data_IF_698067031810
#
_entry.id   IF_698067031810
#
_cell.length_a   1.000
_cell.length_b   1.000
_cell.length_c   1.000
_cell.angle_alpha   90.00
_cell.angle_beta   90.00
_cell.angle_gamma   90.00
#
_symmetry.space_group_name_H-M   'P 1'
#
loop_
_entity.id
_entity.type
_entity.pdbx_description
1 polymer ?
#
# COMPACT_ATOMS: atom_id res chain seq x y z
N UNK A 1 -45.03 -58.23 28.17
CA UNK A 1 -45.82 -57.25 27.53
C UNK A 1 -44.65 -55.89 27.51
N UNK A 2 -43.61 -55.79 26.46
CA UNK A 2 -42.50 -55.39 26.46
C UNK A 2 -42.94 -53.40 26.09
N UNK A 3 -42.65 -52.62 26.85
CA UNK A 3 -42.50 -51.42 26.17
C UNK A 3 -41.05 -50.43 25.06
N UNK A 4 -41.73 -49.85 24.28
CA UNK A 4 -40.47 -49.68 23.58
C UNK A 4 -39.36 -48.29 23.79
N UNK A 5 -38.47 -48.63 23.88
CA UNK A 5 -37.35 -47.49 23.71
C UNK A 5 -37.64 -46.17 22.96
N UNK A 6 -37.66 -45.14 23.70
CA UNK A 6 -38.04 -43.87 22.85
C UNK A 6 -36.33 -43.35 22.28
N UNK A 7 -36.63 -43.21 21.18
CA UNK A 7 -35.27 -42.68 20.41
C UNK A 7 -34.93 -41.34 20.42
N UNK A 8 -34.13 -40.84 20.68
CA UNK A 8 -33.99 -39.36 21.07
C UNK A 8 -33.44 -38.90 19.69
N UNK A 9 -34.45 -37.64 18.81
CA UNK A 9 -34.19 -36.96 17.74
C UNK A 9 -33.12 -35.97 18.16
N UNK A 10 -31.85 -35.79 18.01
CA UNK A 10 -31.62 -34.43 18.41
C UNK A 10 -31.28 -33.71 16.93
N UNK A 11 -32.61 -32.52 17.05
CA UNK A 11 -32.24 -31.69 16.11
C UNK A 11 -30.64 -30.75 15.45
N UNK A 12 -30.39 -31.35 14.85
CA UNK A 12 -29.07 -30.09 14.18
C UNK A 12 -29.54 -29.31 13.78
N UNK A 13 -29.58 -28.04 14.60
CA UNK A 13 -29.91 -26.63 14.10
C UNK A 13 -28.91 -26.70 13.17
N UNK A 14 -28.92 -26.67 11.44
CA UNK A 14 -28.01 -25.89 10.62
C UNK A 14 -28.26 -24.26 10.65
N UNK A 15 -27.16 -23.75 11.54
CA UNK A 15 -26.83 -22.53 11.52
C UNK A 15 -26.59 -21.62 10.05
N UNK A 16 -28.32 -21.30 9.44
CA UNK A 16 -27.63 -20.33 8.13
C UNK A 16 -26.76 -19.58 8.45
N UNK A 17 -24.86 -19.34 8.01
CA UNK A 17 -24.49 -18.80 8.04
C UNK A 17 -25.00 -17.36 7.37
N UNK A 18 -25.23 -16.11 7.44
CA UNK A 18 -26.09 -15.11 6.69
C UNK A 18 -24.30 -14.89 6.06
N UNK A 19 -23.83 -15.18 4.98
CA UNK A 19 -23.13 -14.79 3.77
C UNK A 19 -23.30 -13.48 3.88
N UNK A 20 -22.00 -12.46 4.38
CA UNK A 20 -21.88 -10.96 3.95
C UNK A 20 -22.26 -10.87 2.55
N UNK A 21 -22.98 -9.95 1.92
CA UNK A 21 -23.11 -9.42 1.08
C UNK A 21 -22.56 -8.16 0.41
N UNK A 22 -22.09 -7.56 -0.83
CA UNK A 22 -21.51 -6.80 -1.34
C UNK A 22 -22.68 -5.59 -1.00
N UNK A 23 -22.84 -4.55 -0.49
CA UNK A 23 -23.78 -3.55 -0.40
C UNK A 23 -23.60 -2.49 -1.51
N UNK A 24 -24.56 -2.33 -2.27
CA UNK A 24 -24.69 -1.34 -3.14
C UNK A 24 -25.72 -0.05 -2.76
N UNK A 25 -24.95 1.11 -3.34
CA UNK A 25 -25.82 2.30 -2.55
C UNK A 25 -27.32 2.24 -3.75
N UNK A 26 -27.23 1.80 -4.70
CA UNK A 26 -27.91 1.83 -5.73
C UNK A 26 -27.56 2.94 -6.52
N UNK A 27 -26.32 3.99 -7.15
CA UNK A 27 -26.01 5.08 -7.44
C UNK A 27 -24.88 4.78 -8.59
N UNK A 28 -24.75 5.20 -9.50
CA UNK A 28 -23.55 4.76 -10.90
C UNK A 28 -22.41 6.03 -10.94
N UNK A 29 -21.49 6.02 -11.31
CA UNK A 29 -20.76 7.13 -11.64
C UNK A 29 -20.06 6.42 -12.37
N UNK A 30 -19.64 7.64 -13.42
CA UNK A 30 -18.76 7.28 -14.82
C UNK A 30 -18.93 5.82 -15.39
N UNK A 31 -20.23 5.36 -14.99
CA UNK A 31 -20.97 3.96 -15.84
C UNK A 31 -20.31 3.02 -14.51
N UNK A 32 -19.72 3.16 -13.48
CA UNK A 32 -19.63 1.69 -12.61
C UNK A 32 -20.39 1.97 -11.15
N UNK A 33 -20.71 0.96 -10.71
CA UNK A 33 -21.78 1.27 -9.43
C UNK A 33 -20.94 1.94 -8.05
N UNK A 34 -21.89 2.21 -7.29
CA UNK A 34 -20.94 2.74 -6.44
C UNK A 34 -21.63 1.88 -4.78
N UNK A 35 -20.68 1.57 -4.02
CA UNK A 35 -20.81 0.48 -3.21
C UNK A 35 -20.18 1.28 -2.03
N UNK A 36 -20.92 0.84 -0.67
CA UNK A 36 -21.03 0.97 0.51
C UNK A 36 -19.85 -0.10 1.67
N UNK A 37 -19.75 -1.46 0.94
CA UNK A 37 -19.25 -2.35 1.39
C UNK A 37 -18.81 -3.66 0.45
N UNK A 38 -17.90 -3.94 -0.05
CA UNK A 38 -17.19 -4.97 -0.72
C UNK A 38 -16.94 -6.66 -0.08
N UNK A 39 -17.95 -7.69 -0.63
CA UNK A 39 -18.16 -8.78 -0.66
C UNK A 39 -17.43 -9.59 -1.50
N UNK A 40 -16.32 -10.01 -1.93
CA UNK A 40 -15.62 -11.03 -3.01
C UNK A 40 -16.71 -12.07 -3.68
N UNK A 41 -17.23 -12.65 -2.48
CA UNK A 41 -18.62 -13.51 -2.97
C UNK A 41 -19.31 -13.19 -3.73
N UNK A 42 -19.80 -11.98 -4.24
CA UNK A 42 -20.91 -11.45 -4.88
C UNK A 42 -20.14 -11.09 -6.23
N UNK A 43 -18.78 -10.87 -6.58
CA UNK A 43 -17.90 -10.25 -7.40
C UNK A 43 -18.59 -10.98 -8.73
N UNK A 44 -18.90 -10.59 -9.79
CA UNK A 44 -19.00 -12.05 -10.76
C UNK A 44 -17.71 -12.70 -11.35
N UNK A 45 -17.76 -13.80 -11.35
CA UNK A 45 -16.42 -14.72 -11.45
C UNK A 45 -16.05 -14.44 -13.39
N UNK A 46 -14.61 -14.84 -13.39
CA UNK A 46 -13.67 -14.93 -14.43
C UNK A 46 -13.97 -13.27 -15.50
N UNK A 47 -14.42 -12.63 -14.86
CA UNK A 47 -14.10 -10.73 -15.03
C UNK A 47 -13.42 -10.01 -14.29
N UNK A 48 -12.86 -9.22 -14.62
CA UNK A 48 -12.82 -7.66 -13.79
C UNK A 48 -13.58 -6.86 -13.90
N UNK A 49 -14.25 -6.56 -12.50
CA UNK A 49 -15.33 -5.74 -11.73
C UNK A 49 -14.96 -4.29 -11.57
N UNK A 50 -15.50 -3.49 -11.71
CA UNK A 50 -15.29 -1.89 -11.27
C UNK A 50 -16.09 -1.38 -10.41
N UNK A 51 -15.89 -0.45 -9.31
CA UNK A 51 -16.65 -0.31 -8.35
C UNK A 51 -16.36 1.31 -8.35
N UNK A 52 -17.21 1.96 -7.28
CA UNK A 52 -17.00 3.42 -6.22
C UNK A 52 -17.14 3.04 -5.49
N UNK A 53 -16.34 2.99 -3.93
CA UNK A 53 -16.13 3.12 -2.60
C UNK A 53 -16.89 4.43 -2.11
N UNK A 54 -17.71 4.86 -1.98
CA UNK A 54 -18.14 6.00 -0.23
C UNK A 54 -17.38 5.98 0.31
N UNK A 55 -16.30 5.98 1.20
CA UNK A 55 -15.88 5.68 2.36
C UNK A 55 -16.22 6.96 3.97
N UNK A 56 -16.53 7.95 2.67
CA UNK A 56 -16.95 9.65 4.17
C UNK A 56 -17.93 10.30 2.84
N UNK A 57 -18.40 11.06 3.72
CA UNK A 57 -19.16 12.43 3.49
C UNK A 57 -18.38 13.97 3.90
N UNK A 58 -17.82 14.72 2.89
CA UNK A 58 -17.11 16.00 3.45
C UNK A 58 -18.67 16.93 3.40
N UNK A 59 -18.09 18.07 3.36
CA UNK A 59 -18.95 19.47 3.56
C UNK A 59 -19.73 19.43 2.86
N UNK A 60 -21.17 19.57 3.38
CA UNK A 60 -22.52 19.20 2.67
C UNK A 60 -23.12 17.93 1.99
N UNK A 61 -22.11 17.29 2.97
CA UNK A 61 -23.30 15.72 2.86
C UNK A 61 -22.15 15.20 1.39
N UNK A 62 -21.21 16.14 0.47
CA UNK A 62 -21.18 15.02 -0.38
C UNK A 62 -20.03 14.22 -0.33
N UNK A 63 -20.54 12.80 -0.92
CA UNK A 63 -19.49 11.62 -0.89
C UNK A 63 -17.88 11.80 -1.11
N UNK A 64 -17.57 11.14 -0.62
CA UNK A 64 -15.92 11.31 -1.64
C UNK A 64 -16.35 9.33 -1.88
N UNK A 65 -15.43 9.12 -3.21
CA UNK A 65 -15.43 8.19 -4.09
C UNK A 65 -14.13 7.59 -4.56
N UNK A 66 -14.06 6.44 -3.98
CA UNK A 66 -12.67 5.79 -4.72
C UNK A 66 -12.71 5.12 -5.59
N UNK A 67 -11.80 4.94 -6.57
CA UNK A 67 -12.33 3.53 -7.23
C UNK A 67 -11.67 2.01 -7.21
N UNK A 68 -12.02 0.98 -7.71
CA UNK A 68 -11.68 -0.28 -6.80
C UNK A 68 -11.52 -1.17 -7.91
N UNK A 69 -10.94 -1.96 -8.71
CA UNK A 69 -10.92 -3.18 -9.16
C UNK A 69 -11.06 -4.29 -8.60
N UNK A 70 -11.82 -5.23 -8.81
CA UNK A 70 -11.77 -6.72 -8.27
C UNK A 70 -11.58 -7.69 -9.51
N UNK A 71 -10.73 -8.01 -9.68
CA UNK A 71 -10.46 -9.44 -10.67
C UNK A 71 -10.89 -10.95 -9.70
N UNK A 72 -11.49 -11.30 -10.06
CA UNK A 72 -11.91 -12.53 -9.78
C UNK A 72 -12.38 -13.53 -10.68
N UNK A 73 -11.64 -15.16 -10.51
CA UNK A 73 -11.31 -16.30 -11.12
C UNK A 73 -12.68 -16.77 -10.45
N UNK A 74 -13.08 -18.21 -11.13
CA UNK A 74 -14.00 -18.99 -10.94
C UNK A 74 -14.56 -18.56 -9.96
N UNK A 75 -16.26 -19.66 -9.55
CA UNK A 75 -16.50 -20.16 -8.18
C UNK A 75 -15.86 -20.57 -7.19
N UNK A 76 -15.37 -21.47 -7.69
CA UNK A 76 -14.26 -22.77 -6.75
C UNK A 76 -12.83 -22.18 -6.47
N UNK A 77 -12.07 -20.47 -7.13
CA UNK A 77 -10.75 -20.09 -6.49
C UNK A 77 -11.08 -18.73 -5.30
N UNK A 78 -12.20 -18.78 -5.05
CA UNK A 78 -12.74 -18.41 -3.85
C UNK A 78 -11.94 -19.36 -2.44
N UNK A 79 -12.17 -20.77 -2.80
CA UNK A 79 -11.27 -21.40 -1.50
C UNK A 79 -10.20 -22.35 -2.30
N UNK A 80 -9.89 -22.51 -3.55
CA UNK A 80 -8.65 -23.11 -3.58
C UNK A 80 -7.84 -21.89 -4.24
N UNK A 81 -8.06 -20.65 -4.21
CA UNK A 81 -7.02 -19.79 -4.64
C UNK A 81 -6.86 -18.66 -3.56
N UNK A 82 -5.87 -17.37 -3.99
CA UNK A 82 -5.62 -16.63 -3.02
C UNK A 82 -6.18 -15.37 -2.98
N UNK A 83 -6.56 -14.27 -2.03
CA UNK A 83 -6.96 -13.03 -1.83
C UNK A 83 -5.38 -11.76 -1.89
N UNK A 84 -5.44 -11.62 -2.83
CA UNK A 84 -4.48 -10.37 -2.99
C UNK A 84 -4.86 -8.74 -2.97
N UNK A 85 -4.52 -8.30 -2.16
CA UNK A 85 -4.94 -6.54 -1.80
C UNK A 85 -3.34 -6.12 -3.11
N UNK A 86 -3.98 -5.11 -3.76
CA UNK A 86 -2.72 -4.25 -4.55
C UNK A 86 -2.90 -2.96 -4.48
N UNK A 87 -2.83 -1.92 -3.40
CA UNK A 87 -3.15 -0.75 -3.28
C UNK A 87 -2.00 0.49 -3.51
N UNK A 88 -2.75 1.66 -4.27
CA UNK A 88 -1.70 2.88 -4.34
C UNK A 88 -2.02 3.91 -4.07
N UNK A 89 -0.99 5.14 -3.88
CA UNK A 89 -1.60 6.33 -3.94
C UNK A 89 -2.43 7.05 -3.02
N UNK A 90 -2.06 6.37 -1.59
CA UNK A 90 -2.66 6.89 -0.01
C UNK A 90 -2.31 8.14 0.19
N UNK A 91 -0.73 8.48 -0.53
CA UNK A 91 0.02 9.72 -0.72
C UNK A 91 -0.85 10.20 -1.95
N UNK A 92 -1.41 10.87 -2.29
CA UNK A 92 -2.05 12.08 -3.48
C UNK A 92 -0.81 12.63 -4.49
N UNK A 93 0.12 12.18 -4.48
CA UNK A 93 1.31 13.08 -5.04
C UNK A 93 2.42 11.88 -5.56
N UNK A 94 1.89 10.35 -5.40
CA UNK A 94 2.46 8.99 -5.90
C UNK A 94 1.95 8.42 -6.69
N UNK A 95 2.50 8.96 -7.95
CA UNK A 95 1.47 8.84 -9.16
C UNK A 95 1.99 7.67 -9.71
N UNK A 96 3.45 7.02 -9.54
CA UNK A 96 4.05 5.39 -10.21
C UNK A 96 3.04 4.46 -9.92
N UNK A 97 2.56 4.45 -8.63
CA UNK A 97 2.00 2.90 -8.48
C UNK A 97 0.64 2.94 -9.31
N UNK A 98 -0.10 4.74 -9.25
CA UNK A 98 -1.53 4.40 -9.86
C UNK A 98 -1.11 3.73 -11.65
N UNK A 99 -0.49 3.93 -12.29
CA UNK A 99 0.13 3.38 -13.36
C UNK A 99 0.15 1.48 -13.28
N UNK A 100 0.98 1.37 -12.19
CA UNK A 100 1.04 0.06 -12.14
C UNK A 100 0.00 -0.86 -11.52
N UNK A 101 -1.01 -0.71 -11.10
CA UNK A 101 -2.32 -0.87 -10.80
C UNK A 101 -3.15 -1.05 -12.08
N UNK A 102 -3.13 0.36 -12.78
CA UNK A 102 -4.00 0.58 -14.20
C UNK A 102 -3.30 -0.75 -14.79
N UNK A 103 -1.95 -1.05 -14.96
CA UNK A 103 -1.50 -1.99 -16.33
C UNK A 103 -1.57 -3.72 -16.04
N UNK A 104 -1.20 -3.55 -14.09
CA UNK A 104 -1.78 -4.91 -13.62
C UNK A 104 -3.21 -5.63 -14.25
N UNK A 105 -4.28 -4.88 -14.24
CA UNK A 105 -5.25 -4.82 -14.16
C UNK A 105 -5.95 -4.82 -15.78
N UNK A 106 -5.07 -4.10 -16.43
CA UNK A 106 -5.09 -3.96 -18.26
C UNK A 106 -4.85 -5.77 -18.25
N UNK A 107 -3.64 -6.06 -17.90
CA UNK A 107 -2.92 -7.52 -18.22
C UNK A 107 -3.79 -8.78 -17.76
N UNK A 108 -4.66 -8.60 -16.46
CA UNK A 108 -4.97 -9.82 -15.94
C UNK A 108 -6.13 -9.77 -16.62
N UNK A 109 -6.94 -8.88 -17.87
CA UNK A 109 -8.39 -9.01 -18.52
C UNK A 109 -8.35 -10.00 -18.91
N UNK A 110 -7.62 -10.52 -20.28
CA UNK A 110 -7.67 -11.72 -20.60
C UNK A 110 -7.37 -12.80 -19.93
N UNK A 111 -6.49 -12.86 -19.23
CA UNK A 111 -6.15 -14.08 -18.41
C UNK A 111 -7.80 -14.47 -17.28
N UNK A 112 -8.13 -13.43 -16.65
CA UNK A 112 -9.24 -13.65 -15.98
C UNK A 112 -10.35 -13.91 -16.58
N UNK A 113 -10.71 -13.88 -18.05
CA UNK A 113 -11.45 -13.85 -18.75
C UNK A 113 -11.61 -15.42 -19.41
N UNK A 114 -10.66 -16.25 -19.61
CA UNK A 114 -10.34 -17.17 -20.07
C UNK A 114 -10.45 -18.26 -18.95
N UNK A 115 -10.93 -17.62 -17.89
CA UNK A 115 -11.34 -18.81 -16.17
C UNK A 115 -10.11 -19.65 -16.43
N UNK A 116 -9.01 -19.03 -16.37
CA UNK A 116 -7.64 -19.49 -15.42
C UNK A 116 -6.95 -19.02 -14.72
N UNK A 117 -7.59 -17.69 -14.07
CA UNK A 117 -7.24 -17.15 -13.00
C UNK A 117 -7.66 -17.47 -11.50
N UNK A 118 -7.24 -18.04 -10.78
CA UNK A 118 -7.08 -18.73 -9.54
C UNK A 118 -6.72 -18.20 -8.53
N UNK A 119 -7.86 -17.02 -7.81
CA UNK A 119 -7.85 -16.25 -6.55
C UNK A 119 -9.01 -14.83 -7.03
N UNK A 120 -8.39 -14.42 -6.45
CA UNK A 120 -9.02 -12.95 -6.32
C UNK A 120 -8.10 -11.40 -6.09
N UNK A 121 -7.62 -10.58 -7.15
CA UNK A 121 -7.49 -9.25 -6.70
C UNK A 121 -8.08 -8.08 -6.17
N UNK A 122 -7.71 -7.31 -5.54
CA UNK A 122 -8.81 -5.82 -5.60
C UNK A 122 -7.63 -5.09 -5.45
N UNK A 123 -7.67 -4.18 -6.69
CA UNK A 123 -6.69 -3.37 -7.11
C UNK A 123 -7.63 -2.08 -6.77
N UNK A 124 -6.68 -1.42 -5.73
CA UNK A 124 -6.99 -0.03 -5.36
C UNK A 124 -5.97 1.29 -6.21
N UNK A 125 -6.34 1.77 -7.30
CA UNK A 125 -5.28 2.12 -8.08
C UNK A 125 -5.15 3.37 -7.07
N UNK A 126 -6.08 4.40 -6.72
CA UNK A 126 -6.03 5.33 -5.44
C UNK A 126 -6.79 5.54 -4.30
N UNK A 127 -6.06 5.75 -3.67
CA UNK A 127 -6.64 5.56 -2.10
C UNK A 127 -6.86 7.14 -1.85
N UNK A 128 -6.41 8.28 -1.81
CA UNK A 128 -6.15 9.04 -1.46
C UNK A 128 -6.90 9.88 -2.76
N UNK A 129 -8.17 9.82 -3.51
CA UNK A 129 -8.52 10.81 -4.85
C UNK A 129 -8.54 12.59 -4.35
N UNK A 130 -8.32 12.81 -3.13
CA UNK A 130 -8.63 14.05 -2.75
C UNK A 130 -7.36 14.81 -2.94
N UNK A 131 -6.22 14.12 -2.49
CA UNK A 131 -4.46 13.95 -2.67
C UNK A 131 -4.31 14.32 -3.51
N UNK A 132 -4.61 13.72 -4.42
CA UNK A 132 -4.48 13.33 -6.10
C UNK A 132 -4.91 14.18 -6.90
N UNK A 133 -6.57 15.24 -6.39
CA UNK A 133 -7.05 15.96 -7.03
C UNK A 133 -6.40 17.45 -6.53
N UNK A 134 -5.97 17.66 -5.71
CA UNK A 134 -4.30 18.59 -4.85
C UNK A 134 -3.39 18.42 -5.16
N UNK A 135 -2.73 17.48 -6.45
CA UNK A 135 -1.75 17.09 -6.32
C UNK A 135 -0.21 17.50 -4.96
N UNK A 136 -0.84 16.94 -3.90
CA UNK A 136 -0.75 16.75 -2.90
C UNK A 136 -0.13 15.33 -2.06
N UNK A 137 0.86 15.59 -1.39
CA UNK A 137 0.94 14.37 -0.37
C UNK A 137 -0.59 13.82 0.44
N UNK A 138 -0.87 14.82 1.33
CA UNK A 138 -2.01 14.44 2.49
C UNK A 138 -2.96 14.66 1.83
N UNK A 139 -4.21 14.06 2.84
CA UNK A 139 -5.41 14.35 2.45
C UNK A 139 -6.30 15.60 3.84
N UNK A 140 -6.57 16.53 2.54
CA UNK A 140 -7.24 17.46 2.74
C UNK A 140 -8.58 17.57 3.36
N UNK A 141 -8.85 17.65 4.86
CA UNK A 141 -9.90 18.21 5.48
C UNK A 141 -9.98 19.75 5.55
N UNK A 142 -11.34 20.52 5.54
CA UNK A 142 -11.49 21.84 5.14
C UNK A 142 -11.91 22.35 6.40
N UNK A 143 -12.08 22.04 7.46
CA UNK A 143 -12.77 22.90 8.74
C UNK A 143 -11.42 23.77 9.39
N UNK A 144 -11.59 24.51 9.92
CA UNK A 144 -11.00 25.76 10.59
C UNK A 144 -9.76 26.43 9.58
N UNK A 145 -9.67 26.56 8.31
CA UNK A 145 -9.12 26.69 7.68
C UNK A 145 -8.08 25.64 6.86
N UNK A 146 -8.65 24.50 7.11
CA UNK A 146 -7.78 23.25 6.17
C UNK A 146 -6.56 22.51 7.06
N UNK A 147 -7.01 21.07 7.16
CA UNK A 147 -5.92 20.68 7.74
C UNK A 147 -5.31 19.52 6.79
N UNK A 148 -4.10 19.19 6.75
CA UNK A 148 -3.43 18.02 5.87
C UNK A 148 -3.30 17.25 6.95
N UNK A 149 -3.56 15.92 6.44
CA UNK A 149 -3.46 14.54 7.49
C UNK A 149 -2.86 13.38 6.25
N UNK A 150 -1.94 12.53 6.95
CA UNK A 150 -1.61 11.67 6.95
C UNK A 150 -2.49 10.50 6.96
N UNK A 151 -2.95 9.77 5.82
CA UNK A 151 -3.89 8.85 6.19
C UNK A 151 -3.05 7.61 6.38
N UNK A 152 -1.92 7.17 5.96
CA UNK A 152 -0.92 6.32 6.28
C UNK A 152 -0.05 6.33 7.66
N UNK A 153 -1.14 7.06 8.64
CA UNK A 153 -0.83 7.01 10.14
C UNK A 153 -2.08 6.80 10.93
N UNK A 154 -3.21 6.56 10.20
CA UNK A 154 -4.39 6.00 10.37
C UNK A 154 -5.20 4.78 10.03
N UNK A 155 -4.85 3.65 9.74
CA UNK A 155 -4.63 2.57 9.30
C UNK A 155 -4.78 1.82 11.20
N UNK A 156 -6.32 0.86 11.34
CA UNK A 156 -7.09 0.67 10.80
C UNK A 156 -8.17 1.55 10.82
N UNK A 157 -7.85 2.73 10.99
CA UNK A 157 -8.77 3.71 11.33
C UNK A 157 -10.22 3.17 12.94
N UNK A 158 -10.60 4.51 12.80
CA UNK A 158 -12.02 4.45 13.69
C UNK A 158 -13.51 4.59 13.17
N UNK A 159 -14.39 4.48 13.22
CA UNK A 159 -15.51 4.93 12.83
C UNK A 159 -16.27 6.13 12.92
N UNK A 160 -17.36 6.96 12.74
CA UNK A 160 -17.96 7.92 13.02
C UNK A 160 -18.56 7.93 14.61
N UNK A 161 -19.05 6.44 14.60
CA UNK A 161 -19.72 6.05 15.51
C UNK A 161 -19.15 5.83 16.55
N UNK A 162 -17.84 5.65 16.54
CA UNK A 162 -16.78 5.31 17.66
C UNK A 162 -15.95 6.68 17.96
N UNK A 163 -16.24 7.42 17.83
CA UNK A 163 -15.86 8.82 17.95
C UNK A 163 -14.96 9.18 16.87
N UNK A 164 -14.31 8.59 15.64
CA UNK A 164 -13.06 8.73 14.73
C UNK A 164 -13.44 10.35 14.01
N UNK A 165 -12.63 10.54 13.81
CA UNK A 165 -12.40 11.78 12.96
C UNK A 165 -13.16 11.27 11.59
N UNK A 166 -13.23 12.15 10.13
CA UNK A 166 -13.26 12.16 9.35
C UNK A 166 -12.37 11.25 8.42
N UNK A 167 -10.88 11.64 8.24
CA UNK A 167 -9.79 11.06 7.97
C UNK A 167 -9.76 9.72 8.35
N UNK A 168 -10.04 9.64 10.16
CA UNK A 168 -10.13 8.05 10.35
C UNK A 168 -11.08 7.26 10.05
N UNK A 169 -12.33 7.88 10.16
CA UNK A 169 -13.15 6.66 9.32
C UNK A 169 -13.41 6.72 7.44
N UNK A 170 -12.67 7.62 7.07
CA UNK A 170 -12.41 7.59 5.49
C UNK A 170 -11.43 5.87 5.75
N UNK A 171 -9.87 6.26 6.50
CA UNK A 171 -9.27 4.52 6.48
C UNK A 171 -10.07 3.48 7.39
N UNK A 172 -11.12 3.49 8.12
CA UNK A 172 -12.06 2.52 8.50
C UNK A 172 -12.64 2.02 7.55
N UNK A 173 -13.41 2.80 6.65
CA UNK A 173 -14.32 2.25 5.15
C UNK A 173 -13.39 1.57 4.39
N UNK A 174 -12.21 2.00 3.67
CA UNK A 174 -11.44 0.94 3.59
C UNK A 174 -10.79 -0.23 4.19
N UNK A 175 -10.79 -0.25 5.51
CA UNK A 175 -9.96 -1.16 6.59
C UNK A 175 -11.48 -1.98 6.33
N UNK A 176 -12.79 -1.84 6.87
CA UNK A 176 -13.63 -3.03 7.37
C UNK A 176 -14.64 -2.80 5.51
N UNK A 177 -14.96 -1.83 4.83
CA UNK A 177 -15.74 -2.05 4.00
C UNK A 177 -15.54 -2.43 2.36
N UNK A 178 -13.33 -2.36 2.43
CA UNK A 178 -12.99 -3.62 1.49
C UNK A 178 -12.17 -4.00 1.47
N UNK A 179 -11.41 -4.17 2.62
CA UNK A 179 -10.48 -5.24 3.28
C UNK A 179 -11.36 -6.32 3.99
N UNK A 180 -12.71 -5.96 4.06
CA UNK A 180 -13.39 -6.70 5.31
C UNK A 180 -12.81 -6.85 6.60
N UNK A 181 -12.19 -6.09 7.09
CA UNK A 181 -11.18 -6.67 8.50
C UNK A 181 -10.41 -7.88 7.85
N UNK A 182 -9.79 -7.68 6.71
CA UNK A 182 -8.89 -8.88 6.67
C UNK A 182 -9.76 -10.35 6.34
N UNK A 183 -10.91 -9.79 5.89
CA UNK A 183 -11.76 -11.42 5.40
C UNK A 183 -11.64 -11.98 3.80
N UNK A 184 -11.13 -10.37 3.21
CA UNK A 184 -10.96 -10.38 1.59
C UNK A 184 -9.53 -10.79 1.34
N UNK A 185 -8.94 -10.48 2.33
CA UNK A 185 -7.28 -10.44 1.99
C UNK A 185 -6.13 -11.43 2.52
N UNK A 186 -5.43 -12.33 2.15
CA UNK A 186 -4.30 -13.13 2.08
C UNK A 186 -3.08 -12.64 2.31
N UNK A 187 -2.66 -11.52 1.48
CA UNK A 187 -1.57 -10.59 1.33
C UNK A 187 -1.84 -9.57 0.19
N UNK A 188 -1.07 -8.38 1.14
CA UNK A 188 -0.59 -7.55 0.52
C UNK A 188 0.39 -6.65 0.19
N UNK A 189 -0.34 -6.34 -1.43
CA UNK A 189 1.64 -5.19 -1.31
C UNK A 189 0.32 -3.50 -1.58
N UNK A 190 1.35 -2.73 -0.76
CA UNK A 190 0.74 -1.31 -0.86
C UNK A 190 1.90 -0.87 -1.27
N UNK A 191 1.64 -0.12 -2.83
CA UNK A 191 2.42 0.83 -3.76
C UNK A 191 2.80 2.47 -2.97
N UNK A 192 3.97 2.55 -2.76
CA UNK A 192 4.64 3.67 -2.60
C UNK A 192 5.47 4.59 -3.77
N UNK A 193 5.56 5.86 -3.18
CA UNK A 193 6.82 6.27 -4.10
C UNK A 193 7.38 7.20 -3.07
N UNK A 194 8.81 7.76 -2.78
CA UNK A 194 9.23 8.08 -1.87
C UNK A 194 8.14 10.20 -1.68
N UNK A 195 8.48 10.88 -0.77
CA UNK A 195 8.39 12.08 -0.96
C UNK A 195 8.75 13.28 -1.90
N UNK A 196 7.56 13.95 -2.05
CA UNK A 196 8.21 14.65 -3.45
C UNK A 196 9.45 15.80 -2.83
N UNK A 197 10.72 16.03 -3.97
CA UNK A 197 11.56 16.84 -3.36
C UNK A 197 12.81 15.44 -3.26
N UNK A 198 12.30 14.01 -3.01
CA UNK A 198 13.60 12.90 -2.74
C UNK A 198 13.74 12.73 -4.54
N UNK A 199 14.66 11.69 -4.34
CA UNK A 199 14.87 10.25 -5.09
C UNK A 199 15.41 9.16 -4.52
N UNK A 200 15.20 7.69 -5.39
CA UNK A 200 15.53 6.43 -4.33
C UNK A 200 15.37 4.94 -5.56
N UNK A 201 15.95 4.41 -5.45
CA UNK A 201 15.67 3.11 -6.50
C UNK A 201 14.44 2.34 -6.18
N UNK A 202 13.90 1.53 -7.07
CA UNK A 202 13.12 0.62 -6.60
C UNK A 202 13.34 -0.66 -5.08
N UNK A 203 12.69 0.15 -4.12
CA UNK A 203 13.01 -0.38 -2.67
C UNK A 203 11.88 -1.13 -1.95
N UNK A 204 12.38 -2.10 -0.90
CA UNK A 204 11.15 -2.36 -0.49
C UNK A 204 11.21 -2.19 1.51
N UNK A 205 10.17 -1.88 2.07
CA UNK A 205 10.18 -1.91 3.50
C UNK A 205 9.49 -3.34 3.63
N UNK A 206 9.76 -3.81 4.61
CA UNK A 206 9.60 -5.52 5.24
C UNK A 206 9.85 -6.17 6.59
N UNK A 207 9.07 -6.12 7.46
CA UNK A 207 9.00 -6.78 8.60
C UNK A 207 9.15 -8.36 8.89
N UNK A 208 10.48 -8.77 8.14
CA UNK A 208 10.65 -10.44 8.12
C UNK A 208 10.33 -11.06 9.53
N UNK A 209 9.53 -10.13 10.64
CA UNK A 209 9.42 -11.43 11.48
C UNK A 209 7.78 -12.07 11.33
N UNK A 210 7.17 -11.70 10.42
CA UNK A 210 6.25 -12.45 10.10
C UNK A 210 6.31 -12.95 8.91
N UNK A 211 6.09 -14.50 8.82
CA UNK A 211 6.18 -15.56 7.80
C UNK A 211 5.47 -15.17 6.57
N UNK A 212 6.05 -15.40 5.41
CA UNK A 212 5.51 -15.04 3.98
C UNK A 212 6.14 -13.58 3.67
N UNK A 213 6.19 -12.62 4.81
CA UNK A 213 6.73 -11.56 4.04
C UNK A 213 8.03 -11.33 3.31
N UNK A 214 9.34 -12.03 3.73
CA UNK A 214 10.38 -12.27 3.34
C UNK A 214 10.50 -12.80 2.00
N UNK A 215 9.28 -13.57 1.77
CA UNK A 215 9.05 -14.07 0.30
C UNK A 215 8.57 -12.85 -0.72
N UNK A 216 7.70 -12.27 -0.37
CA UNK A 216 7.09 -10.99 -1.00
C UNK A 216 8.14 -10.25 -1.33
N UNK A 217 9.07 -9.74 -0.24
CA UNK A 217 10.27 -9.10 -0.46
C UNK A 217 11.50 -9.34 -1.87
N UNK A 218 11.75 -10.17 -1.74
CA UNK A 218 12.46 -10.68 -2.38
C UNK A 218 11.95 -11.20 -3.93
N UNK A 219 10.71 -11.48 -3.96
CA UNK A 219 9.87 -11.83 -5.01
C UNK A 219 10.03 -9.93 -6.35
N UNK A 220 10.18 -8.84 -5.31
CA UNK A 220 10.10 -7.50 -5.71
C UNK A 220 11.27 -7.45 -6.57
N UNK A 221 12.66 -8.26 -6.08
CA UNK A 221 14.12 -8.22 -6.81
C UNK A 221 14.40 -6.46 -6.74
N UNK A 222 14.16 -6.43 -5.56
CA UNK A 222 14.23 -4.83 -5.53
C UNK A 222 15.94 -4.18 -5.58
N UNK A 223 16.21 -2.59 -5.65
CA UNK A 223 17.34 -2.27 -5.56
C UNK A 223 17.98 -2.25 -4.03
N UNK A 224 17.23 -2.53 -2.89
CA UNK A 224 17.53 -2.18 -1.74
C UNK A 224 15.83 -3.04 -1.11
N UNK A 225 16.16 -3.64 0.23
CA UNK A 225 15.26 -4.36 0.93
C UNK A 225 16.04 -3.51 2.53
N UNK A 226 14.92 -2.84 3.08
CA UNK A 226 15.06 -2.32 4.32
C UNK A 226 14.18 -3.24 5.11
N UNK A 227 14.84 -4.17 6.39
CA UNK A 227 14.04 -4.84 7.17
C UNK A 227 14.01 -3.76 8.71
N UNK A 228 12.65 -3.79 8.85
CA UNK A 228 11.81 -3.23 9.54
C UNK A 228 10.93 -3.42 10.33
N UNK A 229 10.66 -2.93 11.60
CA UNK A 229 9.30 -3.96 12.33
C UNK A 229 8.22 -2.48 11.65
N UNK A 230 8.12 -1.93 10.97
CA UNK A 230 6.77 -1.47 10.83
C UNK A 230 6.47 -0.03 11.77
N UNK A 231 5.92 0.81 10.22
CA UNK A 231 5.20 1.80 11.95
C UNK A 231 4.04 2.11 11.81
N UNK A 232 3.13 1.81 12.99
CA UNK A 232 2.16 1.52 13.40
C UNK A 232 1.02 3.14 13.14
N UNK A 233 -0.05 2.63 12.43
CA UNK A 233 -1.08 3.25 11.27
C UNK A 233 -0.56 3.22 10.07
N UNK A 234 0.51 2.53 9.44
CA UNK A 234 0.40 2.33 7.90
C UNK A 234 -0.54 0.91 7.50
N UNK A 235 -0.37 1.23 6.60
CA UNK A 235 -1.25 0.22 5.63
C UNK A 235 -0.36 -1.34 5.90
N UNK A 236 0.65 -1.51 5.61
CA UNK A 236 1.55 -2.29 5.34
C UNK A 236 1.41 -2.92 6.91
N UNK A 237 1.89 -2.37 7.97
CA UNK A 237 2.13 -2.98 9.57
C UNK A 237 0.65 -3.26 10.05
N UNK A 238 -0.51 -2.70 9.84
CA UNK A 238 -1.70 -2.78 9.77
C UNK A 238 -2.16 -4.71 9.31
N UNK A 239 -1.73 -4.52 8.55
CA UNK A 239 -1.40 -6.12 7.94
C UNK A 239 -0.96 -7.25 8.60
N UNK A 240 0.22 -6.94 8.60
CA UNK A 240 1.20 -7.56 9.40
C UNK A 240 0.81 -7.79 11.08
N UNK A 241 0.78 -6.83 11.69
CA UNK A 241 -0.18 -6.88 13.11
C UNK A 241 -1.78 -8.03 13.62
N UNK A 242 -2.15 -8.47 12.29
CA UNK A 242 -2.86 -8.99 12.01
C UNK A 242 -2.59 -10.47 11.70
N UNK A 243 -1.30 -10.76 11.09
CA UNK A 243 -0.72 -11.91 10.70
C UNK A 243 -1.15 -12.01 9.24
N UNK A 244 -1.43 -10.77 8.16
CA UNK A 244 -1.71 -11.12 6.92
C UNK A 244 -0.29 -10.98 6.23
N UNK A 245 0.73 -11.66 5.66
CA UNK A 245 1.67 -10.74 4.90
C UNK A 245 1.93 -9.79 3.94
N UNK A 246 2.52 -8.69 4.36
CA UNK A 246 2.54 -7.19 3.95
C UNK A 246 3.50 -6.60 3.77
N UNK A 247 4.17 -6.02 2.52
CA UNK A 247 4.97 -4.80 2.04
C UNK A 247 4.89 -3.76 1.52
N UNK A 248 5.39 -3.10 1.70
CA UNK A 248 5.32 -1.58 1.15
C UNK A 248 6.74 -1.30 -0.05
N UNK A 249 5.99 -1.25 -0.90
CA UNK A 249 7.23 -1.34 -2.11
C UNK A 249 7.11 0.33 -2.81
N UNK A 250 8.65 0.52 -3.02
CA UNK A 250 8.85 1.95 -3.08
C UNK A 250 9.34 2.51 -4.53
N UNK A 251 8.98 3.01 -5.25
CA UNK A 251 8.78 3.07 -6.89
C UNK A 251 9.56 4.46 -6.96
N UNK A 252 10.62 4.82 -6.47
CA UNK A 252 11.20 5.86 -6.82
C UNK A 252 10.63 6.85 -6.73
N UNK A 253 10.84 8.22 -7.32
CA UNK A 253 10.18 9.63 -6.85
C UNK A 253 8.75 9.93 -7.11
N UNK A 254 8.40 10.77 -6.17
CA UNK A 254 6.62 10.88 -6.68
C UNK A 254 6.64 12.29 -7.84
N UNK A 255 5.54 12.55 -7.88
CA UNK A 255 5.53 13.45 -9.12
C UNK A 255 6.18 13.48 -10.37
N UNK A 256 7.06 12.01 -10.68
CA UNK A 256 7.76 11.74 -11.75
C UNK A 256 7.58 10.41 -12.41
N UNK A 257 7.47 10.22 -13.82
CA UNK A 257 6.86 9.12 -14.49
C UNK A 257 8.24 8.44 -14.28
N UNK A 258 8.45 7.28 -13.70
CA UNK A 258 9.45 6.30 -13.83
C UNK A 258 9.22 4.69 -14.40
N UNK A 259 9.42 5.06 -16.07
CA UNK A 259 8.66 3.92 -17.05
C UNK A 259 9.65 2.69 -16.69
N UNK A 260 10.69 3.00 -16.22
CA UNK A 260 11.66 1.65 -15.75
C UNK A 260 11.43 0.85 -14.29
N UNK A 261 10.95 1.55 -13.37
CA UNK A 261 10.86 1.37 -11.95
C UNK A 261 9.09 1.12 -12.12
N UNK A 262 7.94 1.08 -12.28
CA UNK A 262 6.93 1.22 -12.94
C UNK A 262 6.92 -0.28 -14.13
N UNK A 263 7.53 -0.52 -14.86
CA UNK A 263 7.90 -1.75 -15.59
C UNK A 263 7.73 -3.15 -14.71
N UNK A 264 9.37 -2.81 -13.73
CA UNK A 264 9.92 -3.56 -12.92
C UNK A 264 8.90 -4.33 -11.66
N UNK A 265 8.00 -3.11 -11.49
CA UNK A 265 6.72 -2.89 -9.85
C UNK A 265 5.49 -4.36 -10.95
N UNK A 266 5.65 -4.02 -12.17
CA UNK A 266 4.28 -4.65 -12.84
C UNK A 266 4.50 -5.99 -13.29
N UNK A 267 6.07 -6.13 -13.47
CA UNK A 267 6.74 -7.99 -13.62
C UNK A 267 6.69 -8.38 -12.04
N UNK A 268 6.97 -7.65 -11.13
CA UNK A 268 7.11 -8.62 -9.43
C UNK A 268 5.48 -8.52 -9.34
N UNK A 269 4.54 -7.82 -9.33
CA UNK A 269 3.25 -8.34 -9.18
C UNK A 269 2.69 -9.34 -10.18
N UNK A 270 3.29 -10.09 -11.26
CA UNK A 270 3.08 -10.71 -12.04
C UNK A 270 3.93 -12.11 -10.92
N UNK A 271 5.05 -11.97 -10.63
CA UNK A 271 6.00 -13.11 -10.42
C UNK A 271 5.16 -13.33 -9.27
N UNK A 272 4.89 -12.66 -8.44
CA UNK A 272 3.97 -12.70 -7.25
C UNK A 272 2.67 -13.37 -7.23
N UNK A 273 2.08 -13.20 -8.32
CA UNK A 273 0.49 -14.15 -8.51
C UNK A 273 0.95 -15.47 -8.72
N UNK A 274 2.33 -15.81 -9.72
CA UNK A 274 2.78 -16.97 -10.12
C UNK A 274 2.72 -17.68 -8.61
N UNK A 275 3.71 -17.61 -8.02
CA UNK A 275 4.03 -17.52 -6.75
C UNK A 275 2.95 -17.83 -5.89
N UNK A 276 1.96 -17.00 -5.85
CA UNK A 276 0.48 -17.43 -4.99
C UNK A 276 -0.65 -18.34 -6.15
N UNK A 277 0.37 -19.14 -6.98
CA UNK A 277 -0.58 -20.15 -8.25
C UNK A 277 -1.89 -19.31 -8.57
N UNK A 278 -2.06 -18.01 -8.68
CA UNK A 278 -3.06 -17.42 -9.42
C UNK A 278 -3.13 -17.63 -10.68
N UNK A 279 -1.60 -17.76 -11.58
CA UNK A 279 -1.80 -17.76 -12.72
C UNK A 279 -0.59 -19.83 -13.31
N UNK A 280 -1.10 -19.70 -14.21
CA UNK A 280 -0.81 -20.47 -14.52
C UNK A 280 0.85 -20.65 -14.95
N UNK A 281 1.64 -19.87 -14.37
CA UNK A 281 2.92 -19.57 -14.38
C UNK A 281 3.79 -20.59 -13.39
N UNK A 282 4.87 -20.53 -13.26
CA UNK A 282 5.53 -21.36 -12.49
C UNK A 282 6.43 -21.09 -11.32
N UNK A 283 6.22 -21.30 -10.20
CA UNK A 283 6.76 -20.63 -9.29
C UNK A 283 8.59 -20.07 -9.17
N UNK A 284 8.68 -18.45 -9.10
CA UNK A 284 9.53 -18.07 -9.59
C UNK A 284 10.77 -18.32 -8.54
N UNK A 285 12.12 -18.49 -8.73
CA UNK A 285 13.15 -18.19 -7.83
C UNK A 285 13.69 -16.41 -8.29
N UNK A 286 13.25 -16.13 -6.71
CA UNK A 286 13.99 -14.48 -7.16
C UNK A 286 15.64 -14.65 -7.12
N UNK A 287 16.15 -13.78 -8.04
CA UNK A 287 17.30 -13.07 -8.15
C UNK A 287 17.82 -11.70 -6.91
N UNK A 288 18.45 -11.87 -6.15
CA UNK A 288 18.69 -11.39 -5.43
C UNK A 288 20.12 -10.66 -5.69
N UNK A 289 20.96 -10.82 -6.70
CA UNK A 289 22.41 -10.86 -6.54
C UNK A 289 22.71 -9.47 -6.85
N UNK A 290 21.72 -8.57 -6.95
CA UNK A 290 22.10 -6.67 -6.89
C UNK A 290 21.27 -6.37 -5.92
N UNK A 291 20.45 -6.95 -4.75
CA UNK A 291 19.89 -6.20 -4.28
C UNK A 291 21.06 -6.22 -3.10
N UNK A 292 20.84 -4.96 -2.30
CA UNK A 292 21.32 -4.44 -1.03
C UNK A 292 20.21 -4.80 0.16
N UNK A 293 20.46 -5.35 1.26
CA UNK A 293 19.65 -6.15 2.41
C UNK A 293 20.45 -5.04 3.44
N UNK A 294 19.40 -4.44 4.09
CA UNK A 294 19.45 -3.58 5.28
C UNK A 294 18.79 -3.76 6.57
N UNK A 295 19.54 -3.90 7.32
CA UNK A 295 19.01 -4.16 8.74
C UNK A 295 19.17 -2.92 10.11
N UNK A 296 19.93 -2.09 9.31
CA UNK A 296 20.40 -0.27 10.26
C UNK A 296 20.29 0.18 9.51
N UNK A 297 19.49 1.45 9.82
CA UNK A 297 19.20 2.66 8.83
C UNK A 297 20.00 3.98 9.68
N UNK A 298 20.99 4.98 9.20
CA UNK A 298 21.33 6.14 9.85
C UNK A 298 20.78 7.40 8.60
N UNK A 299 20.02 8.21 9.18
CA UNK A 299 20.11 9.24 8.63
C UNK A 299 21.08 10.39 8.54
N UNK A 300 20.79 11.51 8.18
CA UNK A 300 22.01 12.82 8.11
C UNK A 300 21.00 13.96 8.20
N UNK A 301 20.89 14.39 9.39
CA UNK A 301 20.13 15.52 9.58
C UNK A 301 20.88 17.13 9.79
N UNK A 302 20.01 18.26 8.97
CA UNK A 302 20.67 19.45 9.40
C UNK A 302 20.32 20.22 10.54
N UNK A 303 21.22 20.90 11.02
CA UNK A 303 21.15 21.64 11.95
C UNK A 303 20.97 23.47 11.92
N UNK A 304 21.17 23.75 10.51
CA UNK A 304 20.84 25.06 9.66
C UNK A 304 19.49 24.48 8.89
N UNK A 305 18.23 25.64 8.84
CA UNK A 305 17.97 25.57 7.46
C UNK A 305 18.50 26.83 6.51
N UNK A 306 18.50 26.30 5.14
CA UNK A 306 19.26 26.72 4.09
C UNK A 306 19.08 25.91 2.89
N UNK A 307 20.13 26.05 2.05
CA UNK A 307 19.70 25.09 0.54
C UNK A 307 21.33 24.07 1.03
N UNK A 308 21.06 22.54 0.37
CA UNK A 308 21.30 21.74 0.66
C UNK A 308 22.19 21.48 -0.64
N UNK A 309 23.12 21.12 -1.09
CA UNK A 309 23.75 20.84 -2.36
C UNK A 309 25.04 19.41 -1.12
N UNK A 310 24.27 18.18 -1.74
CA UNK A 310 24.62 16.77 -1.99
C UNK A 310 25.90 16.17 -3.34
N UNK A 311 26.73 15.83 -2.26
CA UNK A 311 28.39 15.07 -2.90
C UNK A 311 27.86 13.68 -3.25
N UNK A 312 26.87 13.09 -3.23
CA UNK A 312 26.17 11.99 -2.80
C UNK A 312 24.64 11.58 -3.56
N UNK A 313 24.64 10.65 -4.64
CA UNK A 313 23.17 10.16 -5.15
C UNK A 313 22.53 8.31 -4.11
N UNK A 314 22.14 7.94 -4.54
CA UNK A 314 20.84 6.66 -4.91
C UNK A 314 22.07 5.80 -4.92
N UNK A 315 22.24 4.66 -4.19
CA UNK A 315 23.29 3.50 -4.08
C UNK A 315 24.38 3.71 -4.64
N UNK A 316 24.74 4.99 -3.90
CA UNK A 316 26.31 5.48 -3.76
C UNK A 316 26.49 4.71 -2.22
N UNK A 317 27.94 3.94 -2.22
CA UNK A 317 28.54 3.30 -1.12
C UNK A 317 29.02 4.94 -0.55
N UNK A 318 28.97 4.78 1.05
CA UNK A 318 29.49 5.98 1.78
C UNK A 318 30.20 5.30 2.78
N UNK A 319 31.50 6.03 2.97
CA UNK A 319 31.98 5.56 4.43
C UNK A 319 31.97 6.61 5.90
N UNK A 320 31.84 6.19 6.85
CA UNK A 320 32.01 6.60 7.81
C UNK A 320 33.15 7.63 7.94
N UNK A 321 32.61 8.98 8.55
CA UNK A 321 32.94 10.22 8.17
C UNK A 321 32.87 11.07 6.94
N UNK A 322 32.67 10.01 5.51
CA UNK A 322 32.68 10.48 4.20
C UNK A 322 32.08 11.82 4.57
N UNK A 323 32.46 13.31 4.11
CA UNK A 323 31.20 14.36 3.81
C UNK A 323 30.45 13.44 2.56
N UNK A 324 28.67 13.78 2.51
CA UNK A 324 27.76 13.78 1.69
C UNK A 324 26.87 14.96 1.59
N UNK A 325 27.59 16.35 1.85
CA UNK A 325 27.08 17.23 1.69
C UNK A 325 27.24 18.37 2.02
N UNK A 326 27.06 20.02 1.88
CA UNK A 326 26.76 20.69 2.60
C UNK A 326 25.15 21.85 2.71
N UNK A 327 24.94 22.61 3.47
CA UNK A 327 24.24 22.94 3.73
C UNK A 327 24.60 25.19 3.45
N UNK A 328 24.23 25.52 2.82
CA UNK A 328 24.19 27.05 2.17
C UNK A 328 23.54 28.15 3.27
N UNK A 329 23.75 28.94 3.17
CA UNK A 329 23.22 30.39 3.30
C UNK A 329 22.86 31.31 1.71
N UNK A 330 21.93 32.42 2.39
CA UNK A 330 21.46 33.37 0.88
C UNK A 330 22.97 34.19 0.40
N UNK A 331 24.01 34.16 1.07
CA UNK A 331 24.96 34.61 0.17
C UNK A 331 26.57 33.44 -0.07
N UNK A 332 25.67 31.65 -0.04
CA UNK A 332 26.56 30.91 -0.53
C UNK A 332 28.02 30.41 0.56
N UNK A 333 27.53 30.88 1.43
CA UNK A 333 28.54 30.77 3.02
C UNK A 333 28.24 29.43 3.46
N UNK A 334 28.82 27.97 3.68
CA UNK A 334 28.48 26.74 4.24
C UNK A 334 28.18 27.48 5.71
N UNK A 335 27.48 26.78 5.99
CA UNK A 335 26.88 26.61 6.80
C UNK A 335 27.20 25.74 7.74
N UNK A 336 27.19 24.78 7.41
CA UNK A 336 27.07 22.99 7.82
C UNK A 336 27.81 22.08 6.75
N UNK A 337 28.77 21.30 7.13
CA UNK A 337 29.07 20.34 7.05
C UNK A 337 28.44 18.86 7.30
N UNK A 338 27.90 18.59 5.83
CA UNK A 338 27.27 16.81 6.30
C UNK A 338 28.01 15.63 5.70
N UNK A 339 28.11 14.43 7.12
CA UNK A 339 29.04 13.48 6.84
C UNK A 339 28.17 12.16 7.59
N UNK A 340 28.72 11.26 6.86
CA UNK A 340 28.02 9.93 7.24
C UNK A 340 28.22 9.32 8.50
N UNK A 341 27.60 9.22 9.45
CA UNK A 341 27.92 8.54 10.82
C UNK A 341 28.13 6.84 10.40
N UNK A 342 28.19 6.59 9.55
CA UNK A 342 27.91 4.90 9.05
C UNK A 342 29.07 4.48 7.90
N UNK A 343 29.19 3.73 7.42
CA UNK A 343 29.68 2.69 6.21
C UNK A 343 28.31 2.18 5.81
N UNK A 344 27.61 2.47 4.74
CA UNK A 344 26.64 1.95 3.93
C UNK A 344 26.26 2.39 2.63
N UNK A 345 25.00 2.28 1.97
CA UNK A 345 24.61 2.63 0.88
C UNK A 345 23.69 3.41 0.94
N UNK A 346 23.70 4.37 0.86
CA UNK A 346 22.66 5.66 0.21
C UNK A 346 21.62 5.14 -0.36
N UNK A 347 20.44 4.89 0.57
CA UNK A 347 18.73 4.55 0.10
C UNK A 347 18.24 5.71 -0.50
N UNK A 348 18.09 6.70 0.26
CA UNK A 348 17.09 7.95 -0.79
C UNK A 348 18.24 9.52 -0.34
N UNK A 349 18.07 10.24 -1.23
CA UNK A 349 18.45 11.57 -1.42
C UNK A 349 17.18 12.34 -1.73
N UNK A 350 17.61 13.53 -0.92
CA UNK A 350 17.24 14.98 -1.37
C UNK A 350 17.41 15.41 -2.50
N UNK A 351 15.87 16.33 -3.51
CA UNK A 351 16.77 16.81 -4.69
C UNK A 351 16.31 17.99 -4.25
N UNK A 352 15.00 18.18 -3.48
CA UNK A 352 14.76 19.62 -3.24
C UNK A 352 15.83 20.15 -2.30
N UNK A 353 16.15 21.66 -3.13
CA UNK A 353 17.09 22.14 -2.63
C UNK A 353 17.17 22.45 -0.91
N UNK A 354 15.63 22.89 -1.01
CA UNK A 354 15.10 23.34 0.67
C UNK A 354 15.34 22.59 1.50
N UNK A 355 16.00 22.90 2.54
CA UNK A 355 16.00 22.18 3.72
C UNK A 355 15.99 22.92 4.84
N UNK A 356 15.15 22.41 6.43
CA UNK A 356 14.79 23.65 7.67
C UNK A 356 15.84 22.46 8.44
N UNK A 357 16.12 23.32 9.31
CA UNK A 357 16.63 22.76 11.29
C UNK A 357 15.88 21.74 11.52
N UNK A 358 16.37 20.66 11.74
CA UNK A 358 15.15 19.67 13.11
C UNK A 358 16.34 19.37 14.08
N UNK A 359 15.81 18.99 15.19
CA UNK A 359 16.09 18.43 16.16
C UNK A 359 16.36 17.21 16.35
N UNK A 360 16.91 16.42 16.75
CA UNK A 360 17.07 14.99 16.58
C UNK A 360 16.56 14.24 17.40
N UNK A 361 15.72 15.21 18.46
CA UNK A 361 14.53 14.29 19.24
C UNK A 361 13.21 14.32 18.25
N UNK A 362 13.07 15.42 17.60
CA UNK A 362 11.99 15.55 16.58
C UNK A 362 11.58 14.33 15.75
N UNK A 363 12.39 13.68 15.07
CA UNK A 363 12.45 12.89 13.85
C UNK A 363 12.08 11.20 14.76
N UNK A 364 12.16 10.68 15.28
CA UNK A 364 11.67 9.68 15.93
C UNK A 364 10.42 9.07 16.26
N UNK A 365 9.63 10.06 15.60
CA UNK A 365 8.31 9.67 15.58
C UNK A 365 7.55 9.30 14.15
#
# INVERSE_FOLDING_TARGET
MKLPSQSTFALVAFAAFSYAKTIYTGDTLQGYPVIASLDINDVPVNQISRFWLSPASGQGGLPYFLPIFVARGSEESLETGRKFSLSASIHGDELNPVAVVQKVFARLNETVASGDFNGTVIGLPTQNPNGNLMNQRYFYTSSSNGFLTDLNRNFPGMSIAEAGSLPMSYTAAIWNDIWGNTSNVDIAVDLHTLSTGSIGPLWVYADYALEGVQRIAELAQPDMIKIDPGQSGTIETSFVERGIPAITLEIGPANNWNGTLISRAVDFVFRLMDDLQMTSGETPTPDLSNTYIATNFSDVMVSHSGWVELDVTTMYDVTEGQVVGRVYNSWGDVLETLTSAVNGRVLTALVDPAVEAESQEQSRR
#
